data_IF_693566113468
#
_entry.id   IF_693566113468
#
_cell.length_a   1.000
_cell.length_b   1.000
_cell.length_c   1.000
_cell.angle_alpha   90.00
_cell.angle_beta   90.00
_cell.angle_gamma   90.00
#
_symmetry.space_group_name_H-M   'P 1'
#
loop_
_entity.id
_entity.type
_entity.pdbx_description
1 polymer ?
#
# COMPACT_ATOMS: atom_id res chain seq x y z
N UNK A 1 22.68 -23.88 -14.54
CA UNK A 1 21.31 -23.02 -14.26
C UNK A 1 20.43 -23.59 -13.71
N UNK A 2 20.05 -23.22 -12.22
CA UNK A 2 19.24 -23.98 -11.47
C UNK A 2 17.97 -23.60 -11.62
N UNK A 3 17.20 -24.85 -11.70
CA UNK A 3 15.80 -24.99 -12.37
C UNK A 3 15.17 -24.54 -10.69
N UNK A 4 13.93 -23.58 -11.23
CA UNK A 4 13.60 -23.54 -10.19
C UNK A 4 12.11 -24.30 -10.46
N UNK A 5 11.62 -24.70 -9.18
CA UNK A 5 10.54 -25.10 -9.02
C UNK A 5 9.01 -24.10 -8.80
N UNK A 6 8.14 -24.80 -9.51
CA UNK A 6 6.52 -23.89 -9.48
C UNK A 6 5.59 -24.62 -8.26
N UNK A 7 5.09 -24.15 -7.52
CA UNK A 7 4.07 -24.93 -6.87
C UNK A 7 2.90 -24.11 -6.38
N UNK A 8 1.80 -23.95 -7.34
CA UNK A 8 0.63 -23.42 -7.04
C UNK A 8 0.14 -23.45 -5.45
N UNK A 9 0.09 -22.32 -5.18
CA UNK A 9 -0.69 -22.11 -3.65
C UNK A 9 -2.21 -22.77 -3.93
N UNK A 10 -2.38 -22.99 -2.32
CA UNK A 10 -3.63 -23.80 -2.01
C UNK A 10 -3.41 -23.52 -0.24
N UNK A 11 -4.65 -23.36 0.10
CA UNK A 11 -4.26 -23.82 1.50
C UNK A 11 -3.74 -24.33 2.98
N UNK A 12 -3.26 -25.64 2.09
CA UNK A 12 -1.92 -26.26 3.17
C UNK A 12 -0.61 -25.61 3.38
N UNK A 13 -0.67 -24.62 1.77
CA UNK A 13 0.63 -23.68 2.01
C UNK A 13 0.63 -22.42 2.84
N UNK A 14 -0.95 -22.14 3.23
CA UNK A 14 -0.93 -20.84 4.17
C UNK A 14 0.44 -20.43 5.28
N UNK A 15 0.07 -21.88 6.35
CA UNK A 15 1.55 -21.36 7.30
C UNK A 15 3.13 -20.83 6.22
N UNK A 16 3.67 -21.92 5.78
CA UNK A 16 4.83 -21.39 4.78
C UNK A 16 4.78 -20.25 3.96
N UNK A 17 3.47 -19.98 3.10
CA UNK A 17 3.31 -18.53 2.81
C UNK A 17 3.62 -17.33 3.67
N UNK A 18 2.89 -17.63 4.97
CA UNK A 18 2.74 -16.29 6.21
C UNK A 18 4.23 -16.51 6.83
N UNK A 19 4.69 -17.14 6.99
CA UNK A 19 6.33 -17.18 7.52
C UNK A 19 7.12 -16.47 6.55
N UNK A 20 7.49 -17.41 5.38
CA UNK A 20 7.76 -16.36 4.18
C UNK A 20 7.96 -14.76 3.85
N UNK A 21 6.55 -14.64 4.31
CA UNK A 21 6.10 -13.29 4.15
C UNK A 21 6.25 -12.39 5.17
N UNK A 22 6.50 -13.05 6.71
CA UNK A 22 7.30 -11.97 7.66
C UNK A 22 8.48 -12.03 7.44
N UNK A 23 9.62 -12.83 6.77
CA UNK A 23 10.92 -13.10 6.79
C UNK A 23 11.03 -12.56 5.71
N UNK A 24 10.26 -11.74 4.62
CA UNK A 24 10.89 -11.14 2.99
C UNK A 24 11.42 -9.79 3.31
N UNK A 25 12.03 -9.53 2.75
CA UNK A 25 12.85 -8.01 2.39
C UNK A 25 12.09 -7.12 1.75
N UNK A 26 10.86 -7.31 0.98
CA UNK A 26 9.96 -6.28 0.37
C UNK A 26 8.58 -6.46 0.89
N UNK A 27 7.98 -8.15 1.57
CA UNK A 27 6.62 -7.59 1.67
C UNK A 27 6.18 -7.24 2.51
N UNK A 28 4.80 -7.02 2.74
CA UNK A 28 4.32 -6.47 3.68
C UNK A 28 3.09 -6.72 4.53
N UNK A 29 2.31 -6.97 5.46
CA UNK A 29 1.17 -7.23 5.67
C UNK A 29 0.13 -7.73 5.21
N UNK A 30 -0.38 -6.86 3.65
CA UNK A 30 -0.85 -7.24 2.68
C UNK A 30 -0.73 -7.92 1.97
N UNK A 31 0.37 -8.68 2.36
CA UNK A 31 0.35 -10.33 1.73
C UNK A 31 0.12 -11.69 2.95
N UNK A 32 0.12 -11.38 3.73
CA UNK A 32 -0.63 -12.71 4.46
C UNK A 32 -1.92 -13.00 4.19
N UNK A 33 -2.55 -14.11 4.53
CA UNK A 33 -3.04 -14.66 3.47
C UNK A 33 -4.51 -14.33 4.66
N UNK A 34 -4.51 -13.99 6.22
CA UNK A 34 -5.26 -13.52 6.54
C UNK A 34 -5.80 -11.89 5.53
N UNK A 35 -5.57 -11.55 5.50
CA UNK A 35 -5.49 -9.89 4.67
C UNK A 35 -5.88 -10.47 3.08
N UNK A 36 -4.87 -11.18 2.58
CA UNK A 36 -5.35 -11.34 0.91
C UNK A 36 -6.49 -12.42 0.65
N UNK A 37 -7.30 -12.93 1.96
CA UNK A 37 -8.04 -13.81 1.86
C UNK A 37 -9.42 -13.49 2.19
N UNK A 38 -9.72 -12.01 2.50
CA UNK A 38 -11.13 -11.17 2.92
C UNK A 38 -11.78 -10.78 1.68
N UNK A 39 -11.09 -11.09 0.63
CA UNK A 39 -12.10 -10.74 -0.90
C UNK A 39 -11.95 -11.88 -1.97
N UNK A 40 -11.80 -13.33 -1.62
CA UNK A 40 -11.71 -14.31 -2.17
C UNK A 40 -12.63 -14.66 -3.28
N UNK A 41 -13.70 -14.23 -2.51
CA UNK A 41 -14.78 -14.18 -3.38
C UNK A 41 -14.81 -13.60 -5.16
N UNK A 42 -13.88 -12.49 -4.55
CA UNK A 42 -13.86 -11.77 -5.87
C UNK A 42 -12.67 -11.53 -6.91
N UNK A 43 -11.70 -12.59 -6.68
CA UNK A 43 -10.41 -12.81 -7.63
C UNK A 43 -10.12 -14.43 -7.21
N UNK A 44 -10.09 -15.35 -8.31
CA UNK A 44 -9.73 -16.22 -8.66
C UNK A 44 -8.16 -16.27 -8.17
N UNK A 45 -7.67 -16.62 -7.41
CA UNK A 45 -6.24 -16.70 -7.03
C UNK A 45 -5.31 -17.89 -7.57
N UNK A 46 -4.17 -17.18 -7.84
CA UNK A 46 -3.45 -18.24 -8.87
C UNK A 46 -1.78 -17.97 -8.28
N UNK A 47 -1.41 -17.70 -7.21
CA UNK A 47 -0.67 -17.34 -6.88
C UNK A 47 0.57 -18.59 -6.49
N UNK A 48 1.67 -18.06 -6.29
CA UNK A 48 3.00 -19.02 -6.73
C UNK A 48 4.15 -19.17 -5.54
N UNK A 49 4.39 -20.42 -5.33
CA UNK A 49 5.81 -20.58 -4.26
C UNK A 49 6.79 -21.22 -5.12
N UNK A 50 7.73 -20.19 -5.15
CA UNK A 50 9.36 -20.55 -5.72
C UNK A 50 10.11 -21.50 -5.44
N UNK A 51 10.55 -22.31 -5.64
CA UNK A 51 11.58 -23.14 -5.08
C UNK A 51 12.97 -23.15 -6.05
N UNK A 52 13.91 -23.18 -5.54
CA UNK A 52 15.33 -23.81 -6.29
C UNK A 52 15.81 -25.31 -6.11
N UNK A 53 16.62 -25.65 -6.99
CA UNK A 53 16.99 -27.03 -6.71
C UNK A 53 17.10 -27.69 -5.38
N UNK A 54 17.21 -27.06 -4.52
CA UNK A 54 17.82 -27.66 -3.12
C UNK A 54 16.32 -27.29 -2.12
N UNK A 55 15.12 -27.34 -2.93
CA UNK A 55 13.86 -27.03 -2.23
C UNK A 55 13.55 -25.88 -1.34
N UNK A 56 14.43 -25.07 -1.14
CA UNK A 56 14.72 -23.78 -0.37
C UNK A 56 13.51 -22.83 -1.43
N UNK A 57 12.28 -22.49 -0.25
CA UNK A 57 11.44 -21.58 -0.70
C UNK A 57 12.25 -19.68 -1.04
N UNK A 58 12.64 -19.53 -2.17
CA UNK A 58 13.37 -18.43 -2.95
C UNK A 58 12.22 -16.79 -2.74
N UNK A 59 10.54 -16.86 -3.29
CA UNK A 59 10.20 -16.19 -3.88
C UNK A 59 8.64 -16.49 -3.72
N UNK A 60 7.75 -15.72 -3.16
CA UNK A 60 6.30 -16.21 -3.68
C UNK A 60 6.27 -14.59 -4.66
N UNK A 61 5.34 -15.49 -5.45
CA UNK A 61 4.65 -14.32 -7.03
C UNK A 61 2.63 -14.32 -6.30
N UNK A 62 2.28 -13.62 -5.55
CA UNK A 62 0.76 -13.00 -5.69
C UNK A 62 0.46 -13.16 -6.84
N UNK A 63 -0.46 -13.44 -6.82
CA UNK A 63 -1.48 -13.39 -8.50
C UNK A 63 -3.12 -13.75 -8.52
N UNK A 64 -3.79 -13.03 -9.32
CA UNK A 64 -4.79 -13.22 -9.85
C UNK A 64 -5.49 -13.32 -11.24
N UNK A 65 -6.48 -14.29 -11.63
CA UNK A 65 -6.35 -14.27 -12.98
C UNK A 65 -7.81 -13.93 -12.91
N UNK A 66 -7.32 -13.60 -14.47
CA UNK A 66 -8.40 -12.55 -15.19
C UNK A 66 -8.71 -12.89 -16.78
N UNK A 67 -9.58 -14.51 -16.80
CA UNK A 67 -9.51 -15.23 -17.95
C UNK A 67 -10.11 -14.72 -18.80
N UNK A 68 -11.37 -13.89 -18.47
CA UNK A 68 -11.56 -13.04 -19.87
C UNK A 68 -10.78 -12.05 -20.93
N UNK A 69 -9.56 -11.62 -19.82
CA UNK A 69 -8.56 -10.87 -20.27
C UNK A 69 -7.44 -11.22 -20.79
N UNK A 70 -7.71 -13.16 -20.29
CA UNK A 70 -6.34 -13.83 -20.49
C UNK A 70 -5.00 -13.54 -19.96
N UNK A 71 -5.37 -12.59 -18.66
CA UNK A 71 -4.29 -11.44 -18.23
C UNK A 71 -4.39 -12.16 -16.46
N UNK A 72 -3.07 -12.31 -16.08
CA UNK A 72 -2.13 -12.50 -14.55
C UNK A 72 -2.40 -11.21 -14.02
N UNK A 73 -2.62 -10.79 -13.10
CA UNK A 73 -2.09 -9.59 -12.18
C UNK A 73 -1.43 -10.22 -11.34
N UNK A 74 -0.56 -8.97 -10.28
CA UNK A 74 0.14 -9.49 -9.30
C UNK A 74 -0.56 -8.92 -8.54
N UNK A 75 -1.42 -9.39 -7.98
CA UNK A 75 -2.86 -9.91 -6.80
C UNK A 75 -3.69 -8.46 -7.33
N UNK A 76 -4.96 -8.96 -7.66
CA UNK A 76 -6.28 -7.93 -8.03
C UNK A 76 -6.34 -7.65 -6.37
N UNK A 77 -6.58 -6.34 -6.20
CA UNK A 77 -7.24 -5.63 -4.77
C UNK A 77 -6.42 -5.37 -3.80
N UNK A 78 -4.90 -5.48 -3.94
CA UNK A 78 -4.15 -5.12 -3.15
C UNK A 78 -3.19 -4.25 -3.92
N UNK A 79 -2.75 -2.70 -2.76
CA UNK A 79 -2.27 -1.45 -3.90
C UNK A 79 -0.75 -1.81 -4.65
N UNK A 80 0.21 -2.86 -4.66
CA UNK A 80 1.15 -3.33 -5.00
C UNK A 80 1.37 -4.84 -4.93
N UNK A 81 2.16 -5.29 -5.93
CA UNK A 81 2.36 -6.65 -5.66
C UNK A 81 4.11 -7.22 -6.69
N UNK A 82 3.82 -8.12 -7.16
CA UNK A 82 5.07 -8.70 -7.75
C UNK A 82 5.84 -9.91 -7.38
N UNK A 83 7.05 -9.99 -7.06
CA UNK A 83 7.67 -10.92 -6.15
C UNK A 83 7.90 -10.46 -5.01
N UNK A 84 7.77 -11.40 -4.30
CA UNK A 84 8.03 -11.83 -2.66
C UNK A 84 9.42 -12.16 -2.40
N UNK A 85 10.38 -11.13 -2.31
CA UNK A 85 12.01 -12.04 -1.85
C UNK A 85 12.20 -12.55 -0.56
N UNK A 86 12.84 -13.38 -0.75
CA UNK A 86 13.40 -14.07 0.77
C UNK A 86 14.80 -13.34 0.65
N UNK A 87 15.66 -13.74 1.55
CA UNK A 87 16.97 -12.84 1.85
C UNK A 87 17.99 -14.22 1.00
N UNK A 88 17.84 -14.98 0.85
CA UNK A 88 18.45 -15.50 -0.49
C UNK A 88 18.64 -15.32 -2.03
N UNK A 89 17.66 -14.50 -2.07
CA UNK A 89 17.09 -14.81 -4.05
C UNK A 89 18.44 -13.52 -4.34
N UNK A 90 18.87 -13.66 -5.51
CA UNK A 90 19.78 -12.82 -5.50
C UNK A 90 19.68 -12.35 -7.30
N UNK A 91 19.87 -11.51 -7.65
CA UNK A 91 19.66 -10.83 -9.17
C UNK A 91 19.21 -12.11 -10.19
N UNK A 92 20.55 -12.64 -10.29
CA UNK A 92 20.55 -13.49 -11.68
C UNK A 92 19.42 -14.62 -11.04
N UNK A 93 18.74 -15.06 -9.69
CA UNK A 93 18.08 -15.90 -9.38
C UNK A 93 16.16 -15.58 -10.29
N UNK A 94 16.33 -13.49 -10.01
CA UNK A 94 15.02 -13.62 -10.70
C UNK A 94 14.42 -13.46 -11.99
N UNK A 95 15.74 -13.39 -12.46
CA UNK A 95 15.34 -13.66 -14.11
C UNK A 95 15.25 -15.20 -14.31
N UNK A 96 15.72 -16.29 -13.85
CA UNK A 96 14.89 -17.53 -13.79
C UNK A 96 13.64 -17.89 -12.54
N UNK A 97 13.61 -17.08 -11.73
CA UNK A 97 12.08 -16.96 -11.24
C UNK A 97 10.86 -16.31 -12.44
N UNK A 98 11.73 -15.26 -12.61
CA UNK A 98 10.28 -14.86 -13.97
C UNK A 98 9.89 -15.72 -14.76
N UNK A 99 11.51 -16.14 -15.54
CA UNK A 99 10.76 -17.16 -16.58
C UNK A 99 10.41 -17.93 -16.37
N UNK A 100 10.29 -18.62 -15.14
CA UNK A 100 9.55 -20.25 -14.70
C UNK A 100 8.16 -19.62 -14.34
N UNK A 101 7.83 -18.18 -14.31
CA UNK A 101 6.06 -18.21 -13.60
C UNK A 101 5.78 -17.73 -14.95
N UNK A 102 6.78 -17.38 -16.16
CA UNK A 102 5.93 -16.72 -17.47
C UNK A 102 5.77 -18.36 -18.41
N UNK A 103 6.66 -19.23 -17.99
CA UNK A 103 6.45 -21.06 -18.53
C UNK A 103 5.39 -21.13 -17.59
N UNK A 104 5.08 -21.24 -16.56
CA UNK A 104 3.71 -21.93 -15.64
C UNK A 104 2.87 -21.23 -16.53
N UNK A 105 2.59 -19.91 -16.35
CA UNK A 105 1.17 -19.38 -16.89
C UNK A 105 0.89 -19.34 -18.45
N UNK A 106 2.10 -19.15 -19.38
CA UNK A 106 1.82 -19.88 -20.82
C UNK A 106 1.39 -21.48 -21.24
N UNK A 107 1.72 -22.05 -20.65
CA UNK A 107 1.29 -23.27 -20.07
C UNK A 107 -0.72 -23.46 -19.53
N UNK A 108 -0.86 -22.31 -19.08
CA UNK A 108 -2.31 -22.34 -18.61
C UNK A 108 -3.19 -21.50 -19.63
N UNK A 109 -2.22 -20.80 -21.12
CA UNK A 109 -2.77 -19.91 -22.18
C UNK A 109 -3.26 -18.67 -21.80
N UNK A 110 -2.53 -18.09 -20.81
CA UNK A 110 -2.72 -16.98 -20.52
C UNK A 110 -1.16 -15.91 -21.41
N UNK A 111 -1.79 -14.76 -21.80
CA UNK A 111 -1.05 -13.91 -23.02
C UNK A 111 -0.53 -13.15 -21.73
N UNK A 112 -0.80 -12.35 -21.17
CA UNK A 112 -0.41 -11.49 -20.67
C UNK A 112 0.13 -11.40 -18.67
N UNK A 113 1.04 -10.95 -18.61
CA UNK A 113 1.77 -10.69 -16.86
C UNK A 113 1.27 -8.98 -16.41
N UNK A 114 0.42 -8.84 -16.12
CA UNK A 114 0.20 -6.82 -15.75
C UNK A 114 1.03 -7.25 -13.63
N UNK A 115 2.26 -6.46 -13.55
CA UNK A 115 2.90 -6.38 -12.86
C UNK A 115 2.32 -4.87 -11.91
N UNK A 116 3.08 -4.94 -10.70
CA UNK A 116 2.82 -3.75 -9.75
C UNK A 116 3.98 -3.89 -8.83
N UNK A 117 5.19 -3.30 -8.68
CA UNK A 117 6.18 -4.09 -8.27
C UNK A 117 5.84 -3.07 -7.12
N UNK A 118 6.46 -3.51 -5.69
CA UNK A 118 6.29 -2.86 -4.39
C UNK A 118 7.06 -1.31 -4.39
N UNK A 119 6.96 -0.72 -4.24
CA UNK A 119 7.15 0.79 -4.45
C UNK A 119 8.79 0.51 -2.96
N UNK A 120 9.93 1.17 -3.26
CA UNK A 120 11.10 1.05 -2.40
C UNK A 120 11.25 1.52 -1.47
N UNK A 121 10.37 2.39 -0.94
CA UNK A 121 9.92 2.73 0.36
C UNK A 121 9.72 1.68 1.23
N UNK A 122 8.68 0.66 0.95
CA UNK A 122 8.41 -0.41 1.52
C UNK A 122 9.51 -1.48 2.15
N UNK A 123 10.64 -1.52 1.65
CA UNK A 123 11.08 -2.54 1.61
C UNK A 123 12.64 -2.45 2.46
N UNK A 124 12.55 -3.62 2.94
CA UNK A 124 13.47 -3.85 4.76
C UNK A 124 15.24 -3.08 4.25
N UNK A 125 15.64 -3.79 2.58
CA UNK A 125 16.40 -3.29 2.41
C UNK A 125 16.35 -3.10 0.56
N UNK A 126 17.79 -3.07 -0.32
CA UNK A 126 16.97 -2.84 -1.55
C UNK A 126 16.43 -3.90 -2.35
N UNK A 127 15.74 -4.12 -3.24
CA UNK A 127 15.11 -4.64 -3.54
C UNK A 127 14.01 -5.00 -4.95
N UNK A 128 14.96 -4.33 -5.73
CA UNK A 128 14.36 -3.32 -7.38
C UNK A 128 15.12 -4.66 -8.29
N UNK A 129 15.68 -5.90 -8.31
CA UNK A 129 15.82 -6.91 -8.94
C UNK A 129 14.86 -7.15 -9.97
N UNK A 130 13.82 -7.13 -9.69
CA UNK A 130 12.88 -7.38 -10.67
C UNK A 130 12.66 -6.00 -11.66
N UNK A 131 12.90 -5.19 -11.64
CA UNK A 131 12.76 -4.14 -12.13
C UNK A 131 14.13 -3.93 -13.44
N UNK A 132 15.40 -4.49 -13.69
CA UNK A 132 16.30 -4.75 -14.15
C UNK A 132 15.70 -5.93 -15.60
N UNK A 133 15.01 -7.03 -14.94
CA UNK A 133 14.48 -8.69 -15.77
C UNK A 133 13.25 -7.97 -16.31
N UNK A 134 12.26 -7.03 -15.83
CA UNK A 134 11.16 -6.33 -16.47
C UNK A 134 12.00 -5.68 -17.81
N UNK A 135 12.66 -4.99 -17.57
CA UNK A 135 13.52 -4.61 -18.91
C UNK A 135 14.06 -5.57 -20.06
N UNK A 136 14.56 -6.93 -19.06
CA UNK A 136 15.69 -7.47 -20.18
C UNK A 136 14.64 -8.44 -20.42
N UNK A 137 13.15 -8.56 -20.37
CA UNK A 137 12.13 -9.30 -21.18
C UNK A 137 11.45 -8.49 -21.94
N UNK A 138 11.72 -7.39 -21.81
CA UNK A 138 10.48 -6.22 -23.07
C UNK A 138 9.21 -5.84 -22.16
N UNK A 139 9.20 -5.72 -20.82
CA UNK A 139 7.89 -5.45 -20.62
C UNK A 139 8.06 -3.84 -20.52
N UNK A 140 6.48 -3.83 -21.03
CA UNK A 140 6.33 -1.92 -20.91
C UNK A 140 5.69 -1.27 -19.72
N UNK A 141 5.82 -0.05 -19.16
CA UNK A 141 5.61 0.85 -18.45
C UNK A 141 4.69 1.16 -18.59
N UNK A 142 3.02 0.73 -17.93
CA UNK A 142 1.83 0.57 -18.34
C UNK A 142 1.11 2.36 -17.60
N UNK A 143 1.75 2.08 -16.50
CA UNK A 143 0.80 2.96 -15.55
C UNK A 143 2.08 3.32 -14.58
N UNK A 144 1.48 5.21 -13.84
CA UNK A 144 2.70 5.40 -13.26
C UNK A 144 1.91 6.54 -12.26
N UNK A 145 1.90 5.99 -11.03
CA UNK A 145 1.22 6.87 -10.19
C UNK A 145 1.90 7.76 -9.26
N UNK A 146 1.89 9.34 -9.07
CA UNK A 146 2.69 9.91 -8.10
C UNK A 146 2.40 9.78 -6.80
N UNK A 147 2.92 9.13 -5.65
CA UNK A 147 2.56 9.02 -4.45
C UNK A 147 3.56 10.76 -3.50
N UNK A 148 2.95 11.26 -2.87
CA UNK A 148 3.64 12.44 -1.83
C UNK A 148 4.09 11.46 -0.69
N UNK A 149 5.72 11.61 -0.49
CA UNK A 149 6.30 10.88 0.97
C UNK A 149 7.10 11.68 1.82
N UNK A 150 7.10 11.87 2.64
CA UNK A 150 7.81 12.81 4.03
C UNK A 150 8.64 10.96 4.43
N UNK A 151 9.79 11.97 4.07
CA UNK A 151 10.75 11.26 4.91
C UNK A 151 11.06 11.25 6.69
N UNK A 152 10.80 10.32 7.47
CA UNK A 152 10.71 10.60 9.11
C UNK A 152 12.23 10.72 9.55
N UNK A 153 13.23 9.98 9.03
CA UNK A 153 14.50 10.17 9.17
C UNK A 153 15.26 11.77 9.06
N UNK A 154 14.60 12.48 8.24
CA UNK A 154 14.93 13.53 8.22
C UNK A 154 14.40 14.78 8.72
N UNK A 155 14.58 16.27 8.75
CA UNK A 155 14.16 17.18 9.26
C UNK A 155 12.60 17.14 8.74
N UNK A 156 11.83 17.62 9.15
CA UNK A 156 10.56 17.91 9.11
C UNK A 156 10.65 18.86 8.32
N UNK A 157 9.65 19.72 6.94
CA UNK A 157 9.59 20.63 6.35
C UNK A 157 8.29 21.10 6.39
N UNK A 158 7.61 21.37 7.22
CA UNK A 158 5.99 21.93 6.75
C UNK A 158 6.07 23.44 6.55
N UNK A 159 5.28 23.59 5.47
CA UNK A 159 5.19 24.84 5.19
C UNK A 159 4.50 25.74 6.72
N UNK A 160 4.83 27.53 6.14
CA UNK A 160 4.37 28.42 7.25
C UNK A 160 3.17 28.60 8.00
N UNK A 161 2.16 28.23 6.69
CA UNK A 161 1.07 28.02 6.61
C UNK A 161 0.22 26.63 7.81
N UNK A 162 1.20 25.72 7.04
CA UNK A 162 0.51 24.50 8.08
C UNK A 162 0.73 24.46 9.39
N UNK A 163 2.09 24.98 9.75
CA UNK A 163 2.25 25.32 11.31
C UNK A 163 1.43 26.06 11.79
N UNK A 164 1.11 27.47 11.06
CA UNK A 164 0.20 28.61 11.75
C UNK A 164 -0.85 27.80 12.28
N UNK A 165 -1.81 26.77 10.82
CA UNK A 165 -3.12 26.06 11.28
C UNK A 165 -2.88 25.38 12.66
N UNK A 166 -1.89 24.10 12.41
CA UNK A 166 -1.71 23.87 13.48
C UNK A 166 -1.67 24.24 15.27
N UNK A 167 -0.77 25.48 14.96
CA UNK A 167 -0.79 26.10 16.35
C UNK A 167 -2.24 26.89 16.69
N UNK A 168 -2.94 27.05 15.84
CA UNK A 168 -4.19 28.13 16.14
C UNK A 168 -5.13 26.55 16.44
N UNK A 169 -5.08 25.74 16.46
CA UNK A 169 -6.03 24.88 16.45
C UNK A 169 -5.82 24.22 17.89
N UNK A 170 -4.73 24.08 18.36
CA UNK A 170 -4.19 23.58 19.52
C UNK A 170 -4.20 24.76 20.42
N UNK A 171 -4.49 25.67 20.32
CA UNK A 171 -4.65 26.85 21.02
C UNK A 171 -6.29 27.07 21.22
N UNK A 172 -7.44 26.30 20.75
CA UNK A 172 -8.27 26.03 20.39
C UNK A 172 -9.29 24.84 20.94
N UNK A 173 -7.88 24.19 21.70
CA UNK A 173 -8.34 22.79 22.09
C UNK A 173 -9.07 21.66 21.32
N UNK A 174 -8.19 21.92 20.11
CA UNK A 174 -8.66 20.47 19.19
C UNK A 174 -7.53 19.39 20.20
N UNK A 175 -8.10 17.89 19.67
CA UNK A 175 -7.56 17.02 20.40
C UNK A 175 -7.33 15.93 19.41
N UNK A 176 -5.96 14.56 19.55
CA UNK A 176 -5.80 13.71 18.74
C UNK A 176 -6.51 12.80 18.97
N UNK A 177 -7.35 12.05 18.43
CA UNK A 177 -7.78 10.60 19.58
C UNK A 177 -7.69 9.47 18.55
N UNK A 178 -7.02 8.48 19.11
CA UNK A 178 -7.04 7.17 18.57
C UNK A 178 -8.06 6.04 18.90
N UNK A 179 -8.92 6.38 19.92
CA UNK A 179 -9.80 5.17 20.05
C UNK A 179 -11.25 5.62 19.53
N UNK A 180 -11.09 6.72 18.83
CA UNK A 180 -12.40 7.20 17.74
C UNK A 180 -13.16 6.20 17.14
N UNK A 181 -14.39 5.77 17.62
CA UNK A 181 -15.11 4.89 16.51
C UNK A 181 -14.93 4.54 14.69
N UNK A 182 -14.59 3.51 14.44
CA UNK A 182 -14.07 3.55 13.23
C UNK A 182 -15.36 3.51 12.31
N UNK A 183 -16.68 3.14 13.11
CA UNK A 183 -17.89 3.62 12.21
C UNK A 183 -18.29 5.01 11.87
N UNK A 184 -18.03 5.74 13.30
CA UNK A 184 -18.15 7.11 12.87
C UNK A 184 -17.30 7.93 12.00
N UNK A 185 -15.93 7.62 11.57
CA UNK A 185 -14.79 7.41 10.85
C UNK A 185 -15.20 6.98 9.30
N UNK A 186 -16.02 5.96 9.29
CA UNK A 186 -16.52 5.24 8.08
C UNK A 186 -17.60 5.92 7.51
N UNK A 187 -18.58 6.15 8.51
CA UNK A 187 -19.61 7.45 7.99
C UNK A 187 -19.19 8.24 7.76
N UNK A 188 -18.47 8.90 7.97
CA UNK A 188 -18.01 10.50 6.97
C UNK A 188 -17.07 10.41 6.13
N UNK A 189 -16.40 9.20 5.95
CA UNK A 189 -15.47 8.93 5.00
C UNK A 189 -16.52 8.65 3.52
N UNK A 190 -17.81 8.01 3.48
CA UNK A 190 -18.62 7.72 2.30
C UNK A 190 -19.62 9.15 1.98
N UNK A 191 -19.39 9.87 3.31
CA UNK A 191 -20.62 11.10 2.87
C UNK A 191 -19.46 11.76 1.80
N UNK A 192 -17.75 12.08 2.11
CA UNK A 192 -16.94 12.96 1.71
C UNK A 192 -16.51 12.29 0.41
N UNK A 193 -16.56 10.55 0.45
CA UNK A 193 -16.27 10.36 -1.07
C UNK A 193 -17.55 10.95 -1.98
N UNK A 194 -18.54 10.25 -1.60
CA UNK A 194 -19.97 10.46 -2.28
C UNK A 194 -20.49 12.18 -2.81
N UNK A 195 -19.87 12.75 -2.32
CA UNK A 195 -20.06 14.02 -2.38
C UNK A 195 -19.49 15.03 -3.10
N UNK A 196 -17.57 14.36 -2.89
CA UNK A 196 -16.99 15.01 -4.05
C UNK A 196 -16.44 14.61 -4.89
N UNK A 197 -16.71 13.72 -5.04
CA UNK A 197 -15.92 12.09 -6.54
C UNK A 197 -16.80 11.35 -6.87
N UNK A 198 -18.32 11.19 -6.11
CA UNK A 198 -19.13 10.31 -6.76
C UNK A 198 -18.96 8.89 -6.66
N UNK A 199 -18.27 8.48 -5.71
CA UNK A 199 -17.59 6.99 -5.77
C UNK A 199 -17.93 6.70 -4.09
N UNK A 200 -18.01 5.30 -3.90
CA UNK A 200 -17.84 4.73 -2.84
C UNK A 200 -16.26 4.37 -2.90
N UNK A 201 -15.81 4.15 -0.71
CA UNK A 201 -14.83 3.21 -0.56
C UNK A 201 -14.31 1.90 -1.58
N UNK A 202 -13.45 1.67 -1.77
CA UNK A 202 -13.02 0.63 -1.88
C UNK A 202 -13.32 -0.64 -1.47
N UNK A 203 -13.35 -0.77 -0.11
CA UNK A 203 -13.57 -1.75 0.63
C UNK A 203 -15.39 -1.15 1.28
N UNK A 204 -15.87 -2.44 1.87
CA UNK A 204 -17.08 -2.03 2.54
C UNK A 204 -16.81 -1.93 3.99
N UNK A 205 -17.43 -1.30 4.60
CA UNK A 205 -17.36 -1.05 6.38
C UNK A 205 -17.16 -2.65 7.28
N UNK A 206 -17.59 -3.63 6.41
CA UNK A 206 -17.45 -4.94 7.21
C UNK A 206 -16.11 -5.43 7.22
N UNK A 207 -15.66 -5.04 5.61
CA UNK A 207 -14.53 -5.32 5.36
C UNK A 207 -13.34 -5.17 6.14
N UNK A 208 -13.25 -3.48 6.33
CA UNK A 208 -12.10 -2.59 6.68
C UNK A 208 -12.53 -3.04 8.65
N UNK A 209 -13.77 -3.12 8.95
CA UNK A 209 -13.58 -4.06 10.67
C UNK A 209 -13.20 -5.02 10.55
N UNK A 210 -13.55 -6.25 9.77
CA UNK A 210 -12.67 -7.57 10.31
C UNK A 210 -11.10 -7.69 10.16
N UNK A 211 -10.53 -6.54 8.83
CA UNK A 211 -9.37 -6.06 8.71
C UNK A 211 -8.74 -5.48 9.65
N UNK A 212 -9.46 -4.60 10.67
CA UNK A 212 -8.61 -3.85 11.71
C UNK A 212 -9.09 -4.80 12.85
N UNK A 213 -9.85 -5.93 12.94
CA UNK A 213 -10.05 -6.60 13.90
C UNK A 213 -8.34 -7.95 13.69
N UNK A 214 -8.47 -7.90 12.46
CA UNK A 214 -7.28 -9.04 12.22
C UNK A 214 -6.05 -8.55 12.39
N UNK A 215 -5.95 -7.02 12.02
CA UNK A 215 -4.76 -6.54 12.04
C UNK A 215 -4.51 -4.97 12.74
N UNK A 216 -5.17 -5.22 14.15
CA UNK A 216 -5.20 -4.36 14.75
C UNK A 216 -3.88 -3.18 15.27
N UNK A 217 -2.65 -3.98 14.74
CA UNK A 217 -1.49 -3.26 15.38
C UNK A 217 -0.93 -2.30 13.80
N UNK A 218 -1.22 -3.13 12.65
CA UNK A 218 -0.91 -2.28 11.36
C UNK A 218 -2.09 -1.76 10.67
N UNK A 219 -3.53 -1.59 11.21
CA UNK A 219 -3.99 -0.81 10.64
C UNK A 219 -5.15 0.15 12.15
N UNK A 220 -4.70 1.63 11.81
CA UNK A 220 -4.99 2.43 12.94
C UNK A 220 -5.96 3.87 12.48
N UNK A 221 -6.86 3.80 13.06
CA UNK A 221 -7.80 5.06 12.76
C UNK A 221 -7.06 6.39 13.87
N UNK A 222 -6.93 7.37 13.15
CA UNK A 222 -6.57 8.69 13.85
C UNK A 222 -7.54 9.96 13.48
N UNK A 223 -8.01 10.14 14.49
CA UNK A 223 -8.71 11.51 13.94
C UNK A 223 -8.57 12.60 14.96
N UNK A 224 -9.13 13.71 14.52
CA UNK A 224 -8.98 15.12 15.31
C UNK A 224 -10.45 15.48 15.96
N UNK A 225 -10.59 15.95 17.17
CA UNK A 225 -12.07 16.35 17.33
C UNK A 225 -11.84 17.76 17.90
N UNK A 226 -12.75 18.29 18.30
CA UNK A 226 -12.95 19.48 18.85
C UNK A 226 -13.45 18.80 20.40
N UNK A 227 -13.01 20.21 21.55
CA UNK A 227 -12.73 20.35 22.84
C UNK A 227 -14.16 19.17 23.20
N UNK A 228 -15.65 19.50 22.79
CA UNK A 228 -16.48 19.31 22.91
C UNK A 228 -16.73 17.23 22.14
N UNK A 229 -15.86 17.20 21.09
CA UNK A 229 -16.11 15.81 21.10
C UNK A 229 -16.43 15.54 19.46
N UNK A 230 -16.83 16.77 18.71
CA UNK A 230 -17.12 16.29 17.67
C UNK A 230 -15.97 16.00 16.51
N UNK A 231 -16.02 15.00 15.83
CA UNK A 231 -15.21 14.60 14.80
C UNK A 231 -15.30 15.47 13.82
N UNK A 232 -14.03 15.84 13.31
CA UNK A 232 -13.63 17.20 12.47
C UNK A 232 -12.60 16.45 11.06
N UNK A 233 -11.97 15.41 11.49
CA UNK A 233 -11.26 14.63 10.19
C UNK A 233 -10.51 13.62 10.99
N UNK A 234 -10.30 12.84 10.12
CA UNK A 234 -9.55 11.86 10.25
C UNK A 234 -8.83 11.07 8.96
N UNK A 235 -7.89 10.03 9.16
CA UNK A 235 -6.90 9.10 8.67
C UNK A 235 -6.66 7.58 8.94
N UNK A 236 -7.18 6.65 8.31
CA UNK A 236 -7.52 5.37 8.51
C UNK A 236 -5.74 5.17 7.95
N UNK A 237 -4.96 4.58 8.70
CA UNK A 237 -3.21 4.19 8.06
C UNK A 237 -3.20 3.06 8.32
N UNK A 238 -2.37 2.52 7.04
CA UNK A 238 -1.75 1.39 6.59
C UNK A 238 -0.25 1.51 7.32
N UNK A 239 -0.04 0.60 8.67
CA UNK A 239 1.58 0.74 9.55
C UNK A 239 2.02 -0.52 8.84
N UNK A 240 3.23 -0.54 7.55
CA UNK A 240 4.17 -1.30 7.76
C UNK A 240 5.33 -1.28 8.32
N UNK A 241 6.40 -2.06 8.39
CA UNK A 241 7.72 -1.98 9.43
C UNK A 241 8.78 -0.45 8.64
N UNK A 242 7.98 0.17 7.72
CA UNK A 242 8.98 1.01 6.97
C UNK A 242 8.03 2.25 7.14
N UNK A 243 6.72 2.23 6.31
CA UNK A 243 5.87 2.99 5.84
C UNK A 243 4.56 3.04 6.89
N UNK A 244 4.09 4.47 7.50
CA UNK A 244 2.56 4.98 7.64
C UNK A 244 2.31 5.59 6.33
N UNK A 245 1.32 4.11 5.71
CA UNK A 245 0.32 4.83 4.42
C UNK A 245 -1.15 5.37 5.09
N UNK A 246 -1.38 6.42 4.26
CA UNK A 246 -2.63 7.14 4.78
C UNK A 246 -3.49 6.80 3.87
N UNK A 247 -4.25 5.13 4.03
CA UNK A 247 -5.52 4.44 3.43
C UNK A 247 -6.32 5.35 3.12
N UNK A 248 -7.13 6.24 3.75
CA UNK A 248 -8.16 6.73 3.65
C UNK A 248 -7.97 8.15 4.75
N UNK A 249 -8.66 9.28 4.34
CA UNK A 249 -8.57 10.30 4.75
C UNK A 249 -10.42 10.88 4.23
N UNK A 250 -10.72 11.42 5.70
CA UNK A 250 -12.04 12.43 5.42
C UNK A 250 -12.26 13.69 6.62
N UNK A 251 -12.82 14.15 6.12
CA UNK A 251 -13.29 15.59 6.72
C UNK A 251 -14.71 16.22 6.81
N UNK A 252 -15.08 16.91 7.61
CA UNK A 252 -16.65 17.37 7.79
C UNK A 252 -16.41 18.53 7.63
N UNK A 253 -17.35 19.30 7.15
CA UNK A 253 -17.64 20.80 6.32
C UNK A 253 -17.00 21.80 7.54
N UNK A 254 -17.31 21.68 8.61
CA UNK A 254 -16.40 22.35 9.81
C UNK A 254 -14.95 22.38 9.50
N UNK A 255 -14.36 21.17 9.67
CA UNK A 255 -13.45 20.44 9.70
C UNK A 255 -12.60 21.05 8.99
N UNK A 256 -12.93 21.30 7.36
CA UNK A 256 -12.67 21.73 5.81
C UNK A 256 -12.37 23.37 6.58
N UNK A 257 -13.36 23.72 7.08
CA UNK A 257 -13.66 25.62 6.97
C UNK A 257 -12.40 26.10 8.05
N UNK A 258 -11.81 24.74 9.48
CA UNK A 258 -11.23 24.99 10.13
C UNK A 258 -9.45 24.71 9.41
N UNK A 259 -9.71 24.01 8.60
CA UNK A 259 -8.23 23.23 8.12
C UNK A 259 -7.63 22.34 9.18
N UNK A 260 -9.01 21.54 9.71
CA UNK A 260 -8.36 20.63 10.66
C UNK A 260 -7.41 19.46 10.80
N UNK A 261 -7.31 19.01 8.93
CA UNK A 261 -6.37 18.21 8.45
C UNK A 261 -5.07 18.84 8.46
N UNK A 262 -4.55 19.68 8.74
CA UNK A 262 -3.75 20.65 9.07
C UNK A 262 -2.95 20.33 10.11
N UNK A 263 -3.96 20.20 10.85
CA UNK A 263 -3.82 20.25 13.01
C UNK A 263 -3.44 18.25 12.43
N UNK A 264 -4.25 17.79 12.19
CA UNK A 264 -4.21 16.52 12.31
C UNK A 264 -3.01 15.80 11.70
N UNK A 265 -2.56 16.29 10.48
CA UNK A 265 -1.08 15.67 9.95
C UNK A 265 -0.04 16.19 10.35
N UNK A 266 0.21 17.44 10.76
CA UNK A 266 1.61 18.21 11.05
C UNK A 266 1.29 17.31 12.64
N UNK A 267 0.52 17.39 13.47
CA UNK A 267 0.93 16.87 14.55
C UNK A 267 1.01 15.57 14.56
N UNK A 268 0.31 14.50 13.62
CA UNK A 268 0.75 12.95 13.64
C UNK A 268 1.83 13.18 12.84
N UNK A 269 2.38 13.53 11.88
CA UNK A 269 3.70 12.77 11.62
C UNK A 269 4.61 13.66 12.67
N UNK A 270 4.71 14.98 13.09
CA UNK A 270 5.44 14.65 14.51
C UNK A 270 5.58 13.87 15.14
N UNK A 271 4.46 13.26 15.70
CA UNK A 271 4.35 12.37 17.10
C UNK A 271 4.77 10.95 16.26
N UNK A 272 4.47 10.24 15.24
CA UNK A 272 5.50 9.21 14.81
C UNK A 272 6.79 9.39 14.58
N UNK A 273 6.93 10.07 14.03
CA UNK A 273 8.75 10.77 13.79
C UNK A 273 9.61 10.80 14.94
N UNK A 274 9.07 11.62 16.51
CA UNK A 274 9.43 11.36 17.80
C UNK A 274 9.26 10.02 18.67
N UNK A 275 7.88 9.10 18.45
CA UNK A 275 7.74 8.08 19.33
C UNK A 275 7.49 6.87 18.17
N UNK A 276 7.19 6.79 17.25
CA UNK A 276 6.64 5.56 16.08
C UNK A 276 5.18 6.16 16.60
N UNK A 277 4.31 4.87 15.79
CA UNK A 277 3.49 4.56 16.02
C UNK A 277 2.75 2.87 15.95
N UNK A 278 2.04 1.97 16.66
CA UNK A 278 1.01 0.92 17.03
C UNK A 278 2.55 0.10 16.73
N UNK A 279 3.51 0.42 17.38
CA UNK A 279 4.66 -0.26 17.58
C UNK A 279 6.06 -0.38 16.87
N UNK A 280 5.49 0.64 15.57
CA UNK A 280 6.22 1.01 14.00
C UNK A 280 7.32 1.68 15.14
N UNK A 281 8.26 2.05 14.11
CA UNK A 281 9.15 3.20 13.88
C UNK A 281 9.48 3.46 12.22
N UNK A 282 8.15 4.03 11.57
CA UNK A 282 8.54 3.69 10.43
C UNK A 282 9.52 5.12 9.61
N UNK A 283 10.45 4.93 8.60
CA UNK A 283 10.87 5.63 7.90
C UNK A 283 10.49 6.81 6.72
N UNK A 284 9.12 6.20 6.61
CA UNK A 284 8.26 7.79 5.71
C UNK A 284 6.74 7.14 6.20
N UNK A 285 6.32 8.43 5.93
CA UNK A 285 5.22 8.88 6.03
C UNK A 285 4.24 9.20 4.72
N UNK A 286 3.37 8.30 3.87
CA UNK A 286 2.87 8.17 2.66
C UNK A 286 1.47 8.98 2.61
N UNK A 287 1.19 9.16 1.72
CA UNK A 287 0.05 10.67 1.46
C UNK A 287 -1.23 9.54 0.72
N UNK A 288 -0.34 8.52 -0.11
CA UNK A 288 -1.14 8.19 -0.99
C UNK A 288 -1.03 8.80 -2.71
N UNK A 289 -1.15 8.12 -3.64
CA UNK A 289 -1.32 8.88 -5.32
C UNK A 289 -1.80 9.92 -5.07
N UNK A 290 -1.47 10.93 -6.24
CA UNK A 290 -1.84 11.57 -6.20
C UNK A 290 -2.12 12.10 -8.01
N UNK A 291 -2.73 10.93 -8.44
CA UNK A 291 -2.93 10.87 -10.19
C UNK A 291 -4.34 10.09 -10.59
N UNK A 292 -4.69 10.39 -11.44
CA UNK A 292 -6.30 9.49 -11.95
C UNK A 292 -5.91 9.11 -13.14
N UNK A 293 -6.93 8.62 -13.57
CA UNK A 293 -6.93 8.14 -15.68
C UNK A 293 -5.91 7.23 -15.34
N UNK A 294 -5.77 6.45 -14.33
CA UNK A 294 -4.42 5.48 -14.89
C UNK A 294 -3.10 5.91 -14.71
N UNK A 295 -3.01 7.19 -14.02
CA UNK A 295 -1.35 7.42 -13.83
C UNK A 295 -1.43 8.67 -15.08
N UNK A 296 -2.56 8.98 -15.78
CA UNK A 296 -2.18 9.57 -16.96
C UNK A 296 -2.34 11.60 -16.80
N UNK A 297 -2.94 10.87 -15.35
CA UNK A 297 -3.64 12.75 -15.61
C UNK A 297 -3.10 12.83 -13.77
N UNK A 298 -1.96 14.01 -13.92
CA UNK A 298 -1.73 14.63 -12.57
C UNK A 298 -2.64 15.46 -11.52
N UNK A 299 -3.40 15.26 -10.46
CA UNK A 299 -4.16 16.24 -9.85
C UNK A 299 -2.77 16.99 -9.14
N UNK A 300 -2.80 18.13 -9.94
CA UNK A 300 -1.87 18.91 -9.48
C UNK A 300 -1.78 19.83 -8.13
N UNK A 301 -3.99 20.24 -7.58
CA UNK A 301 -4.13 20.81 -6.45
C UNK A 301 -4.11 19.67 -5.48
N UNK A 302 -4.13 18.81 -5.73
CA UNK A 302 -4.04 17.61 -4.98
C UNK A 302 -2.33 16.98 -4.17
N UNK A 303 -1.71 17.27 -5.04
CA UNK A 303 -0.38 17.33 -5.19
C UNK A 303 0.29 18.14 -4.52
N UNK A 304 -0.01 19.22 -4.77
CA UNK A 304 0.58 20.48 -3.97
C UNK A 304 0.20 20.55 -2.97
N UNK A 305 -1.10 20.37 -2.21
CA UNK A 305 -1.36 20.50 -1.06
C UNK A 305 -0.65 19.36 -0.59
N UNK A 306 -0.43 17.75 -0.69
CA UNK A 306 0.49 17.31 -0.30
C UNK A 306 1.89 17.63 -0.09
N UNK A 307 2.83 18.01 -0.90
CA UNK A 307 3.93 18.65 -0.70
C UNK A 307 4.37 19.98 0.22
N UNK A 308 2.85 20.74 0.62
CA UNK A 308 3.12 21.49 1.48
C UNK A 308 3.28 20.75 3.53
N UNK A 309 3.03 20.03 3.14
CA UNK A 309 3.60 18.82 4.31
C UNK A 309 5.23 18.59 4.30
N UNK A 310 5.62 19.07 3.29
CA UNK A 310 7.39 18.54 3.19
C UNK A 310 7.70 17.51 2.42
N UNK A 311 6.71 16.57 1.81
CA UNK A 311 6.65 15.74 1.07
C UNK A 311 7.54 15.56 -0.12
N UNK A 312 8.12 14.40 -0.79
CA UNK A 312 8.59 14.54 -2.37
C UNK A 312 7.78 13.09 -3.54
N UNK A 313 7.62 13.03 -4.15
CA UNK A 313 7.10 12.32 -5.07
C UNK A 313 7.80 11.05 -4.63
N UNK A 314 7.18 9.72 -4.76
CA UNK A 314 7.57 8.40 -4.85
C UNK A 314 6.41 7.61 -6.09
N UNK A 315 7.19 7.16 -7.06
CA UNK A 315 6.45 6.49 -8.03
C UNK A 315 5.74 5.56 -7.57
N UNK A 316 4.16 5.31 -8.04
CA UNK A 316 4.09 3.70 -8.11
C UNK A 316 4.09 3.31 -9.47
N UNK A 317 4.77 2.18 -9.69
CA UNK A 317 4.56 1.49 -11.20
C UNK A 317 3.60 0.49 -11.45
N UNK A 318 3.08 -0.11 -12.73
CA UNK A 318 2.59 -0.86 -13.60
C UNK A 318 3.08 -0.64 -14.37
N UNK A 319 3.58 -2.49 -14.37
CA UNK A 319 4.56 -2.88 -15.93
C UNK A 319 2.72 -4.41 -16.61
N UNK A 320 3.02 -4.50 -17.87
CA UNK A 320 2.66 -5.32 -18.63
C UNK A 320 4.02 -6.07 -19.72
N UNK A 321 3.88 -7.44 -19.11
CA UNK A 321 4.51 -8.28 -20.12
C UNK A 321 4.23 -8.96 -20.89
N UNK A 322 3.54 -9.10 -21.92
CA UNK A 322 3.71 -10.15 -22.87
C UNK A 322 4.23 -11.42 -22.94
N UNK A 323 3.85 -12.97 -22.88
CA UNK A 323 4.60 -13.77 -22.39
C UNK A 323 4.27 -14.59 -23.43
N UNK A 324 3.57 -14.54 -24.28
CA UNK A 324 3.11 -15.19 -25.98
C UNK A 324 4.33 -15.26 -26.93
#
# INVERSE_FOLDING_TARGET
MARISVQPYNESFCGTWNEFVGASRNATFLFNRAFMDYHKDRFVDVSLLLYDERERLLALFPASLHLDEKEVRSHGGLTYGGFLLGKRAHTVDIGELLTAVISHYSDLHIETLRIRPIPHIYHTCPSEEELYWFFRFGAKLDSRAASTVINLRSSLHFSSTRKRHRNKLEKLGLEIRMDASLRAFWDLLEVTLVERHGVKPVHTFEEIETLTERFPDNIRLVTAHTHDGEMLCGTLLFLTQRVAHSQYIATSPLGRTLSALDFLFVTLIENIQANGIGGFTPDFFDFGISTESHGRVLNEGLIAQKELFGGSCVNYDEYILNIV
#
